data_IF_911082565482
#
_entry.id   IF_911082565482
#
_cell.length_a   1.000
_cell.length_b   1.000
_cell.length_c   1.000
_cell.angle_alpha   90.00
_cell.angle_beta   90.00
_cell.angle_gamma   90.00
#
_symmetry.space_group_name_H-M   'P 1'
#
loop_
_entity.id
_entity.type
_entity.pdbx_description
1 polymer ?
#
# COMPACT_ATOMS: atom_id res chain seq x y z
N UNK A 1 1.05 -18.93 0.58
CA UNK A 1 1.16 -18.02 0.95
C UNK A 1 1.37 -16.13 0.10
N UNK A 2 0.66 -15.30 1.04
CA UNK A 2 0.52 -14.30 1.09
C UNK A 2 1.59 -13.13 0.60
N UNK A 3 1.79 -13.04 -0.86
CA UNK A 3 3.10 -11.95 -1.26
C UNK A 3 2.50 -10.49 -0.88
N UNK A 4 3.24 -9.72 -0.24
CA UNK A 4 3.24 -8.21 0.15
C UNK A 4 3.81 -7.06 -0.15
N UNK A 5 3.76 -5.89 -0.76
CA UNK A 5 4.73 -5.56 -1.08
C UNK A 5 4.41 -3.71 -0.56
N UNK A 6 5.51 -3.58 -0.26
CA UNK A 6 5.38 -2.12 1.12
C UNK A 6 6.02 -1.52 0.45
N UNK A 7 5.46 -0.03 -0.13
CA UNK A 7 5.59 1.00 -0.47
C UNK A 7 5.79 2.53 0.06
N UNK A 8 6.96 2.49 1.31
CA UNK A 8 6.49 3.37 1.89
C UNK A 8 7.62 4.40 1.86
N UNK A 9 7.41 5.74 2.24
CA UNK A 9 8.47 6.45 1.87
C UNK A 9 9.66 6.22 3.06
N UNK A 10 9.14 6.32 4.48
CA UNK A 10 10.30 6.11 5.49
C UNK A 10 10.63 4.97 5.47
N UNK A 11 11.79 4.00 5.44
CA UNK A 11 12.22 2.93 5.10
C UNK A 11 12.37 2.14 6.99
N UNK A 12 12.56 3.07 7.62
CA UNK A 12 12.33 2.80 9.20
C UNK A 12 11.20 2.02 9.57
N UNK A 13 9.91 3.44 9.16
CA UNK A 13 8.39 2.62 9.14
C UNK A 13 7.92 1.34 8.49
N UNK A 14 8.82 1.54 7.19
CA UNK A 14 8.49 0.65 6.41
C UNK A 14 9.16 -0.92 7.18
N UNK A 15 10.62 -1.03 7.60
CA UNK A 15 10.91 -1.99 8.22
C UNK A 15 10.10 -2.57 9.42
N UNK A 16 9.53 -1.58 9.86
CA UNK A 16 8.76 -1.99 11.69
C UNK A 16 7.80 -2.50 11.19
N UNK A 17 6.78 -1.87 9.55
CA UNK A 17 5.52 -2.86 9.31
C UNK A 17 5.84 -4.07 9.12
N UNK A 18 7.24 -4.19 8.12
CA UNK A 18 7.08 -5.89 7.85
C UNK A 18 7.48 -6.78 9.09
N UNK A 19 8.08 -6.35 10.28
CA UNK A 19 8.65 -6.75 11.34
C UNK A 19 7.20 -7.22 12.39
N UNK A 20 6.10 -6.08 11.81
CA UNK A 20 4.96 -6.36 12.59
C UNK A 20 4.18 -7.17 11.71
N UNK A 21 4.01 -7.33 10.43
CA UNK A 21 3.20 -8.24 9.97
C UNK A 21 3.51 -9.89 9.70
N UNK A 22 4.88 -9.61 9.79
CA UNK A 22 5.89 -10.84 10.55
C UNK A 22 5.24 -11.84 11.66
N UNK A 23 4.95 -11.14 12.29
CA UNK A 23 4.87 -11.35 14.18
C UNK A 23 3.43 -12.20 13.87
N UNK A 24 2.65 -11.24 13.20
CA UNK A 24 1.14 -11.18 13.16
C UNK A 24 -0.07 -11.98 12.11
N UNK A 25 0.64 -12.79 11.03
CA UNK A 25 0.37 -13.03 9.91
C UNK A 25 1.13 -14.44 9.97
N UNK A 26 0.29 -15.92 9.86
CA UNK A 26 1.16 -16.69 9.76
C UNK A 26 1.68 -17.21 8.84
N UNK A 27 1.69 -16.75 7.32
CA UNK A 27 1.91 -17.46 6.04
C UNK A 27 2.58 -15.89 5.18
N UNK A 28 3.43 -15.30 5.20
CA UNK A 28 3.23 -13.99 4.51
C UNK A 28 5.11 -13.82 3.72
N UNK A 29 5.36 -13.42 3.25
CA UNK A 29 6.65 -13.01 2.18
C UNK A 29 5.85 -11.44 1.70
N UNK A 30 6.89 -10.57 2.29
CA UNK A 30 6.85 -9.22 2.43
C UNK A 30 8.48 -8.23 1.88
N UNK A 31 8.05 -7.64 1.00
CA UNK A 31 8.68 -6.66 0.44
C UNK A 31 9.07 -5.30 0.60
N UNK A 32 10.04 -4.95 1.20
CA UNK A 32 10.35 -3.65 0.76
C UNK A 32 10.71 -3.04 -0.44
N UNK A 33 9.39 -2.19 -1.43
CA UNK A 33 10.38 -1.54 -2.82
C UNK A 33 11.30 -0.47 -2.01
N UNK A 34 11.97 -0.36 -3.27
CA UNK A 34 13.22 0.50 -2.89
C UNK A 34 13.03 2.50 -3.03
N UNK A 35 11.83 2.85 -3.90
CA UNK A 35 10.96 3.49 -4.53
C UNK A 35 10.32 3.68 -5.22
N UNK A 36 9.22 4.36 -5.39
CA UNK A 36 8.10 4.75 -6.27
C UNK A 36 7.93 3.88 -7.73
N UNK A 37 9.43 4.58 -8.31
CA UNK A 37 9.68 4.21 -9.64
C UNK A 37 9.94 2.62 -9.86
N UNK A 38 10.70 1.97 -9.09
CA UNK A 38 10.75 0.81 -8.72
C UNK A 38 9.19 -0.28 -8.61
N UNK A 39 8.20 0.03 -7.97
CA UNK A 39 7.22 -0.50 -7.18
C UNK A 39 6.75 -1.34 -8.35
N UNK A 40 5.96 -0.45 -9.26
CA UNK A 40 5.61 -1.43 -10.62
C UNK A 40 6.14 -2.17 -11.24
N UNK A 41 7.36 -1.96 -11.80
CA UNK A 41 8.22 -3.22 -12.50
C UNK A 41 8.37 -4.20 -11.34
N UNK A 42 9.06 -4.27 -10.24
CA UNK A 42 9.04 -5.14 -8.96
C UNK A 42 7.63 -6.30 -8.82
N UNK A 43 6.69 -5.23 -9.24
CA UNK A 43 5.24 -6.13 -8.92
C UNK A 43 5.15 -6.93 -9.94
N UNK A 44 5.25 -6.37 -11.45
CA UNK A 44 5.12 -7.43 -12.68
C UNK A 44 5.89 -8.58 -12.97
N UNK A 45 7.38 -8.52 -11.92
CA UNK A 45 8.02 -9.52 -11.74
C UNK A 45 7.51 -10.67 -10.71
N UNK A 46 7.11 -10.03 -9.57
CA UNK A 46 7.05 -10.92 -8.58
C UNK A 46 5.66 -11.19 -8.51
N UNK A 47 4.72 -10.52 -8.95
CA UNK A 47 3.14 -10.85 -9.04
C UNK A 47 2.47 -10.52 -7.50
N UNK A 48 2.73 -9.73 -6.87
CA UNK A 48 1.98 -9.41 -5.55
C UNK A 48 0.52 -9.80 -4.87
N UNK A 49 0.34 -10.48 -3.86
CA UNK A 49 -1.10 -10.57 -3.71
C UNK A 49 -1.79 -9.39 -3.19
N UNK A 50 -0.84 -8.30 -2.07
CA UNK A 50 -1.23 -7.15 -2.06
C UNK A 50 -0.08 -6.27 -1.80
N UNK A 51 0.01 -4.68 -2.43
CA UNK A 51 0.45 -3.71 -2.62
C UNK A 51 0.48 -2.70 -1.34
N UNK A 52 0.93 -2.23 -0.66
CA UNK A 52 0.34 -1.29 0.09
C UNK A 52 1.38 -0.14 -0.17
N UNK A 53 0.76 1.47 -0.40
CA UNK A 53 1.49 2.09 -1.01
C UNK A 53 0.71 3.91 -0.04
N UNK A 54 2.24 4.20 0.78
CA UNK A 54 2.06 5.63 1.10
C UNK A 54 1.66 6.43 0.08
N UNK A 55 0.59 7.47 0.40
CA UNK A 55 0.54 8.29 -0.46
C UNK A 55 0.94 9.97 0.55
N UNK A 56 1.43 10.88 -0.26
CA UNK A 56 1.74 12.51 0.68
C UNK A 56 0.87 13.38 -0.38
N UNK A 57 1.04 14.97 -0.10
CA UNK A 57 1.09 15.41 -0.77
C UNK A 57 1.84 15.95 -1.89
N UNK A 58 3.60 15.24 -1.45
CA UNK A 58 4.32 15.82 -2.60
C UNK A 58 4.82 14.53 -3.23
N UNK A 59 5.18 15.06 -4.82
CA UNK A 59 5.61 13.93 -5.75
C UNK A 59 6.94 13.31 -4.95
N UNK A 60 7.92 11.91 -5.16
CA UNK A 60 6.93 11.33 -5.94
C UNK A 60 5.55 10.42 -5.46
N UNK A 61 5.26 10.76 -4.01
CA UNK A 61 4.34 9.86 -3.46
C UNK A 61 2.59 10.57 -3.73
N UNK A 62 2.64 11.57 -4.92
CA UNK A 62 1.01 11.93 -4.79
C UNK A 62 0.08 11.06 -4.86
N UNK A 63 -1.15 11.40 -4.92
CA UNK A 63 -2.75 10.59 -5.43
C UNK A 63 -2.27 10.56 -6.82
N UNK A 64 -2.50 11.25 -7.58
CA UNK A 64 -1.96 11.09 -9.02
C UNK A 64 -1.49 10.10 -9.26
N UNK A 65 -0.30 9.83 -9.11
CA UNK A 65 1.37 9.55 -9.27
C UNK A 65 0.75 8.12 -8.41
N UNK A 66 0.49 7.45 -7.18
CA UNK A 66 -0.23 6.41 -7.24
C UNK A 66 -0.90 5.61 -7.76
N UNK A 67 -2.28 6.08 -8.37
CA UNK A 67 -2.91 5.56 -9.01
C UNK A 67 -2.46 5.80 -10.51
N UNK A 68 -1.60 6.32 -10.76
CA UNK A 68 -0.65 5.76 -12.07
C UNK A 68 0.48 4.38 -12.10
N UNK A 69 0.93 4.35 -10.58
CA UNK A 69 1.25 2.79 -10.19
C UNK A 69 0.24 1.66 -10.24
N UNK A 70 -1.09 2.12 -9.22
CA UNK A 70 -1.90 1.03 -9.53
C UNK A 70 -2.27 0.83 -10.64
N UNK A 71 -2.29 1.76 -12.07
CA UNK A 71 -3.05 1.14 -12.98
C UNK A 71 -1.81 0.25 -13.83
N UNK A 72 -0.59 0.60 -13.74
CA UNK A 72 0.44 -0.73 -14.03
C UNK A 72 0.48 -2.02 -13.86
N UNK A 73 0.14 -1.77 -11.74
CA UNK A 73 0.32 -2.87 -11.79
C UNK A 73 -1.33 -3.97 -12.00
N UNK A 74 -2.15 -3.18 -11.88
CA UNK A 74 -3.32 -3.95 -12.46
C UNK A 74 -3.47 -4.61 -13.76
N UNK A 75 -2.56 -3.76 -14.32
CA UNK A 75 -2.71 -4.15 -15.76
C UNK A 75 -1.90 -6.17 -15.83
N UNK A 76 -1.06 -5.98 -15.28
CA UNK A 76 -0.06 -6.84 -15.01
C UNK A 76 -0.05 -7.99 -14.10
N UNK A 77 -1.25 -7.84 -12.85
CA UNK A 77 -1.50 -8.53 -11.86
C UNK A 77 -3.25 -7.97 -11.49
N UNK A 78 -4.05 -8.17 -12.58
CA UNK A 78 -5.21 -8.00 -11.66
C UNK A 78 -5.95 -8.15 -10.43
N UNK A 79 -5.37 -9.33 -9.73
CA UNK A 79 -5.64 -9.82 -8.54
C UNK A 79 -5.32 -9.35 -7.41
N UNK A 80 -4.01 -8.36 -7.70
CA UNK A 80 -3.73 -7.79 -6.93
C UNK A 80 -4.17 -6.64 -6.13
N UNK A 81 -4.37 -6.83 -4.59
CA UNK A 81 -4.95 -5.60 -3.91
C UNK A 81 -4.12 -4.68 -3.20
N UNK A 82 -4.84 -3.30 -3.47
CA UNK A 82 -3.97 -2.05 -3.72
C UNK A 82 -4.77 -1.26 -2.26
N UNK A 83 -4.08 -0.99 -1.28
CA UNK A 83 -4.13 -0.30 0.10
C UNK A 83 -3.61 0.95 0.21
N UNK A 84 -4.08 2.01 -0.01
CA UNK A 84 -3.26 3.00 0.50
C UNK A 84 -2.98 3.35 1.94
N UNK A 85 -2.00 3.71 2.32
CA UNK A 85 -1.64 4.79 3.31
C UNK A 85 -1.28 6.14 3.98
N UNK A 86 -2.04 6.39 4.73
CA UNK A 86 -2.21 8.12 4.29
C UNK A 86 -1.97 8.28 5.85
N UNK A 87 -1.04 9.51 6.36
CA UNK A 87 -0.61 9.90 7.49
C UNK A 87 -1.96 10.69 8.15
N UNK A 88 -2.36 10.61 9.36
CA UNK A 88 -2.90 11.11 9.97
C UNK A 88 -3.76 12.84 10.01
N UNK A 89 -2.22 13.84 9.38
CA UNK A 89 -2.50 15.18 9.26
C UNK A 89 -2.37 15.71 7.15
N UNK A 90 -3.00 14.71 6.90
CA UNK A 90 -3.03 14.71 5.57
C UNK A 90 -4.37 15.67 5.34
N UNK A 91 -4.68 16.62 4.62
CA UNK A 91 -5.18 17.62 4.48
C UNK A 91 -7.02 17.00 3.97
N UNK A 92 -7.78 17.46 4.14
CA UNK A 92 -9.04 16.81 3.85
C UNK A 92 -9.46 16.54 2.14
N UNK A 93 -8.63 17.65 1.11
CA UNK A 93 -8.55 17.09 -0.30
C UNK A 93 -7.96 15.64 -0.79
N UNK A 94 -6.69 15.44 0.42
CA UNK A 94 -6.50 14.15 -0.01
C UNK A 94 -7.07 13.32 0.26
N UNK A 95 -7.65 13.39 1.61
CA UNK A 95 -8.14 12.08 2.23
C UNK A 95 -10.04 12.18 1.81
N UNK A 96 -10.20 12.99 0.95
CA UNK A 96 -11.64 12.81 0.59
C UNK A 96 -11.25 11.76 -0.82
N UNK A 97 -9.69 12.41 -1.47
CA UNK A 97 -9.38 11.82 -2.94
C UNK A 97 -9.29 9.82 -2.44
N UNK A 98 -8.63 9.65 -1.74
CA UNK A 98 -8.33 8.11 -0.76
C UNK A 98 -10.10 7.81 -1.23
N UNK A 99 -10.41 8.45 -0.12
CA UNK A 99 -12.39 7.93 0.29
C UNK A 99 -12.87 7.51 -1.10
N UNK A 100 -12.85 8.52 -2.18
CA UNK A 100 -13.51 8.47 -2.88
C UNK A 100 -12.75 7.26 -4.17
N UNK A 101 -11.55 7.09 -4.50
CA UNK A 101 -11.19 5.96 -5.07
C UNK A 101 -11.21 4.57 -4.57
N UNK A 102 -12.31 4.37 -2.94
CA UNK A 102 -12.51 3.45 -2.33
C UNK A 102 -13.81 3.23 -2.80
N UNK A 103 -14.58 3.95 -2.91
CA UNK A 103 -15.87 4.08 -3.21
C UNK A 103 -15.74 3.19 -4.75
N UNK A 104 -15.23 4.08 -5.66
CA UNK A 104 -15.02 3.92 -7.37
C UNK A 104 -14.30 2.34 -7.07
N UNK A 105 -13.82 1.89 -6.32
CA UNK A 105 -13.15 0.73 -6.45
C UNK A 105 -11.80 0.61 -7.26
N UNK A 106 -11.46 1.65 -6.94
CA UNK A 106 -9.82 1.59 -7.76
C UNK A 106 -8.99 1.35 -6.88
N UNK A 107 -9.20 0.94 -5.43
CA UNK A 107 -8.43 0.41 -4.11
C UNK A 107 -9.55 -0.17 -3.17
N UNK A 108 -8.44 -1.49 -2.74
CA UNK A 108 -9.20 -2.19 -2.07
C UNK A 108 -9.50 -1.66 -0.42
N UNK A 109 -8.53 -1.47 -0.11
CA UNK A 109 -9.09 -0.32 1.49
C UNK A 109 -7.76 0.87 1.84
N UNK A 110 -8.28 1.48 2.45
CA UNK A 110 -6.87 2.36 3.04
C UNK A 110 -7.09 2.96 4.81
N UNK A 111 -5.72 3.21 4.92
CA UNK A 111 -5.65 3.25 6.26
C UNK A 111 -4.85 4.53 7.00
N UNK A 112 -5.59 4.95 8.35
CA UNK A 112 -4.47 6.31 8.62
C UNK A 112 -3.20 5.56 9.93
N UNK A 113 -2.00 6.39 10.06
CA UNK A 113 -1.32 6.29 10.39
C UNK A 113 -1.61 5.98 12.00
N UNK A 114 -2.55 6.39 12.47
CA UNK A 114 -3.14 6.06 13.78
C UNK A 114 -3.57 4.82 14.14
N UNK A 115 -3.90 3.82 13.24
CA UNK A 115 -4.37 2.76 13.66
C UNK A 115 -4.04 1.56 14.44
N UNK A 116 -4.19 0.87 15.49
CA UNK A 116 -3.53 -0.38 15.96
C UNK A 116 -3.00 -1.09 14.85
N UNK A 117 -1.75 -1.48 15.73
CA UNK A 117 -0.49 -3.20 15.02
C UNK A 117 -2.17 -4.08 14.85
N UNK A 118 -3.19 -4.50 15.04
CA UNK A 118 -4.07 -5.51 15.33
C UNK A 118 -4.65 -4.94 13.99
N UNK A 119 -5.14 -3.53 13.84
CA UNK A 119 -6.45 -3.25 12.90
C UNK A 119 -5.36 -3.66 12.12
N UNK A 120 -4.29 -3.02 11.71
CA UNK A 120 -3.41 -2.76 10.21
C UNK A 120 -3.14 -4.08 9.86
N UNK A 121 -2.53 -5.01 10.65
CA UNK A 121 -2.91 -6.31 10.03
C UNK A 121 -4.10 -7.71 9.62
N UNK A 122 -4.73 -7.17 10.49
CA UNK A 122 -6.12 -7.59 10.10
C UNK A 122 -6.76 -6.87 8.83
N UNK A 123 -6.49 -5.69 8.79
CA UNK A 123 -6.78 -5.36 7.13
C UNK A 123 -6.12 -5.96 5.85
N UNK A 124 -4.74 -5.91 6.36
CA UNK A 124 -3.63 -6.40 5.45
C UNK A 124 -4.28 -8.28 5.21
N UNK A 125 -4.45 -8.65 5.97
CA UNK A 125 -4.85 -10.19 5.79
C UNK A 125 -6.43 -10.67 5.42
N UNK A 126 -6.97 -9.51 5.36
CA UNK A 126 -8.43 -9.50 5.23
C UNK A 126 -8.96 -9.71 3.28
N UNK A 127 -7.65 -8.84 2.83
CA UNK A 127 -7.86 -8.10 1.26
C UNK A 127 -7.50 -9.16 0.66
#
# INVERSE_FOLDING_TARGET
MKKIVLDIQCHIHAHTMERMLMQKLDDCQIVISESPDATAEWCKTHRPDVLLMEVKAYSPWMFNERMAIRDKVKRNTENCRVILFVDDDADGELTEKVRQAKREGLIDAFLFGSVSENYFASVIDSV
#
